data_IF_113254967051
#
_entry.id   IF_113254967051
#
_cell.length_a   1.000
_cell.length_b   1.000
_cell.length_c   1.000
_cell.angle_alpha   90.00
_cell.angle_beta   90.00
_cell.angle_gamma   90.00
#
_symmetry.space_group_name_H-M   'P 1'
#
loop_
_entity.id
_entity.type
_entity.pdbx_description
1 polymer ?
#
# COMPACT_ATOMS: atom_id res chain seq x y z
N UNK A 1 47.37 -4.91 78.35
CA UNK A 1 47.07 -6.12 79.29
C UNK A 1 45.51 -6.47 77.56
N UNK A 2 45.15 -8.03 77.57
CA UNK A 2 44.56 -9.07 76.84
C UNK A 2 44.89 -8.31 75.08
N UNK A 3 44.61 -9.51 74.55
CA UNK A 3 45.12 -10.15 73.21
C UNK A 3 42.90 -10.04 73.24
N UNK A 4 43.40 -9.71 71.25
CA UNK A 4 42.38 -10.95 70.52
C UNK A 4 42.41 -10.93 69.26
N UNK A 5 42.39 -12.35 68.49
CA UNK A 5 42.76 -12.67 66.99
C UNK A 5 42.34 -12.48 66.29
N UNK A 6 42.91 -11.63 65.02
CA UNK A 6 42.93 -12.12 63.80
C UNK A 6 41.74 -12.94 63.28
N UNK A 7 41.30 -12.11 61.96
CA UNK A 7 40.65 -12.79 60.36
C UNK A 7 40.98 -11.96 59.24
N UNK A 8 41.34 -12.47 58.23
CA UNK A 8 41.80 -11.87 56.98
C UNK A 8 40.81 -11.68 56.85
N UNK A 9 39.81 -11.26 55.80
CA UNK A 9 38.97 -11.68 54.77
C UNK A 9 38.89 -10.55 53.76
N UNK A 10 39.89 -11.07 53.04
CA UNK A 10 40.01 -10.83 51.37
C UNK A 10 38.58 -10.35 51.08
N UNK A 11 38.00 -9.55 50.44
CA UNK A 11 36.78 -9.15 49.39
C UNK A 11 37.06 -8.04 48.16
N UNK A 12 37.66 -8.10 46.94
CA UNK A 12 37.33 -7.14 45.86
C UNK A 12 36.86 -6.35 45.88
N UNK A 13 37.60 -4.96 45.26
CA UNK A 13 37.32 -3.82 44.55
C UNK A 13 36.45 -4.38 43.10
N UNK A 14 35.33 -3.82 42.79
CA UNK A 14 34.81 -3.93 41.64
C UNK A 14 34.22 -2.31 41.26
N UNK A 15 34.93 -1.57 40.21
CA UNK A 15 33.72 -0.29 39.76
C UNK A 15 33.57 -0.96 38.71
N UNK A 16 32.37 -1.20 38.32
CA UNK A 16 31.37 -1.67 37.24
C UNK A 16 29.89 -1.03 36.87
N UNK A 17 30.89 0.72 35.67
CA UNK A 17 30.16 0.31 34.68
C UNK A 17 28.56 0.79 34.61
N UNK A 18 27.77 2.04 34.51
CA UNK A 18 26.73 2.76 34.02
C UNK A 18 26.41 2.47 32.59
N UNK A 19 25.99 1.30 32.25
CA UNK A 19 25.50 0.62 31.01
C UNK A 19 24.28 1.53 30.52
N UNK A 20 23.87 3.14 30.31
CA UNK A 20 22.48 3.63 29.97
C UNK A 20 22.48 3.09 28.26
N UNK A 21 21.82 2.04 28.34
CA UNK A 21 21.39 1.41 26.86
C UNK A 21 20.35 2.39 26.50
N UNK A 22 21.06 3.10 25.15
CA UNK A 22 20.21 3.94 24.80
C UNK A 22 19.46 2.76 23.29
N UNK A 23 17.97 2.69 23.70
CA UNK A 23 16.98 2.07 23.20
C UNK A 23 16.59 3.02 21.88
N UNK A 24 17.45 3.27 20.66
CA UNK A 24 17.33 3.96 19.54
C UNK A 24 16.24 2.82 19.15
N UNK A 25 14.89 3.55 19.36
CA UNK A 25 13.84 2.55 18.41
C UNK A 25 14.07 3.47 17.09
N UNK A 26 14.73 2.90 16.84
CA UNK A 26 14.53 3.73 14.44
C UNK A 26 12.92 3.42 14.81
N UNK A 27 12.02 4.90 14.74
CA UNK A 27 10.87 4.64 14.40
C UNK A 27 11.04 4.17 12.97
N UNK A 28 10.72 3.54 12.64
CA UNK A 28 10.55 2.94 10.82
C UNK A 28 9.89 4.32 10.36
N UNK A 29 10.38 5.53 9.57
CA UNK A 29 9.26 6.20 9.13
C UNK A 29 8.64 5.72 8.52
N UNK A 30 7.15 5.66 8.58
CA UNK A 30 5.74 5.03 8.04
C UNK A 30 6.12 5.78 6.44
N UNK A 31 6.20 4.74 5.02
CA UNK A 31 6.36 5.25 4.03
C UNK A 31 5.14 6.04 3.80
N UNK A 32 4.77 7.16 3.65
CA UNK A 32 4.11 8.21 3.38
C UNK A 32 2.85 8.06 2.13
N UNK A 33 3.41 6.87 1.66
CA UNK A 33 2.52 6.25 0.22
C UNK A 33 1.78 5.12 1.04
N UNK A 34 2.00 4.79 2.49
CA UNK A 34 1.26 3.42 3.21
C UNK A 34 0.04 4.05 2.95
N UNK A 35 -0.06 5.30 3.26
CA UNK A 35 -1.37 6.04 3.33
C UNK A 35 -2.92 4.87 2.43
N UNK A 36 -2.11 4.19 1.32
CA UNK A 36 -3.34 3.80 0.16
C UNK A 36 -3.04 2.75 0.56
N UNK A 37 -2.24 1.79 1.05
CA UNK A 37 -2.46 0.50 0.93
C UNK A 37 -3.45 -0.26 2.32
N UNK A 38 -3.80 -1.15 2.14
CA UNK A 38 -5.51 -1.74 2.89
C UNK A 38 -6.33 -1.37 1.64
N UNK A 39 -7.95 -2.11 2.30
CA UNK A 39 -9.32 -2.09 1.98
C UNK A 39 -10.11 -0.97 1.63
N UNK A 40 -10.37 -0.47 0.75
CA UNK A 40 -11.04 1.03 0.51
C UNK A 40 -12.62 0.33 0.29
N UNK A 41 -13.28 0.88 1.02
CA UNK A 41 -14.94 0.64 0.04
C UNK A 41 -15.00 1.94 -0.84
N UNK A 42 -15.34 1.32 -1.98
CA UNK A 42 -15.94 2.46 -3.15
C UNK A 42 -17.26 3.22 -2.97
N UNK A 43 -17.31 4.01 -2.93
CA UNK A 43 -18.66 5.03 -2.71
C UNK A 43 -18.94 5.36 -4.27
N UNK A 44 -19.84 4.46 -5.43
CA UNK A 44 -20.35 5.15 -6.86
C UNK A 44 -21.64 5.94 -6.79
N UNK A 45 -21.47 6.99 -7.36
CA UNK A 45 -23.18 7.79 -7.72
C UNK A 45 -23.93 6.57 -8.05
N UNK A 46 -25.20 6.82 -7.67
CA UNK A 46 -26.39 5.26 -8.13
C UNK A 46 -26.35 4.61 -7.17
N UNK A 47 -25.51 4.03 -5.85
CA UNK A 47 -25.75 3.11 -4.47
C UNK A 47 -25.12 1.86 -5.12
N UNK A 48 -24.08 1.06 -5.56
CA UNK A 48 -23.63 0.11 -5.31
C UNK A 48 -22.13 0.46 -4.46
N UNK A 49 -21.64 -0.89 -3.68
CA UNK A 49 -20.48 -0.93 -3.00
C UNK A 49 -19.80 -2.05 -3.52
N UNK A 50 -18.52 -1.20 -4.35
CA UNK A 50 -17.35 -2.17 -4.68
C UNK A 50 -16.28 -2.09 -3.52
N UNK A 51 -14.99 -2.43 -3.63
CA UNK A 51 -14.00 -2.20 -2.91
C UNK A 51 -12.60 -2.37 -3.73
N UNK A 52 -11.56 -1.63 -3.47
CA UNK A 52 -10.25 -1.40 -3.81
C UNK A 52 -9.55 -1.88 -3.19
N UNK A 53 -8.43 -2.76 -3.22
CA UNK A 53 -6.97 -3.70 -2.30
C UNK A 53 -6.10 -2.94 -2.94
N UNK A 54 -5.24 -2.49 -1.88
CA UNK A 54 -3.55 -1.72 -2.21
C UNK A 54 -3.28 -2.98 -1.16
N UNK A 55 -2.09 -3.25 -1.81
CA UNK A 55 -0.69 -4.12 -1.05
C UNK A 55 0.34 -3.70 -1.19
N UNK A 56 1.65 -3.37 -0.63
CA UNK A 56 2.70 -3.20 -0.78
C UNK A 56 3.79 -4.04 -0.32
N UNK A 57 3.78 -5.16 -0.87
CA UNK A 57 4.59 -6.44 -0.76
C UNK A 57 5.68 -6.71 -1.81
N UNK A 58 7.19 -7.15 -1.17
CA UNK A 58 8.29 -7.60 -2.18
C UNK A 58 8.98 -6.11 -2.82
N UNK A 59 8.56 -4.94 -2.08
CA UNK A 59 9.55 -3.83 -2.93
C UNK A 59 8.62 -2.85 -4.01
N UNK A 60 7.15 -3.55 -4.20
CA UNK A 60 6.15 -2.90 -4.93
C UNK A 60 4.82 -2.96 -4.43
N UNK A 61 3.86 -1.98 -5.30
CA UNK A 61 2.34 -2.04 -5.01
C UNK A 61 1.67 -2.89 -5.77
N UNK A 62 0.82 -3.19 -5.41
CA UNK A 62 0.05 -4.06 -6.53
C UNK A 62 -1.59 -3.94 -5.67
N UNK A 63 -2.72 -5.03 -6.52
CA UNK A 63 -3.83 -4.32 -6.10
C UNK A 63 -5.15 -5.03 -7.03
N UNK A 64 -6.02 -5.38 -5.87
CA UNK A 64 -7.67 -5.67 -7.05
C UNK A 64 -8.36 -5.09 -6.37
N UNK A 65 -9.55 -4.93 -7.62
CA UNK A 65 -10.64 -4.00 -7.89
C UNK A 65 -11.86 -4.92 -7.90
N UNK A 66 -13.06 -5.33 -6.93
CA UNK A 66 -14.43 -5.07 -7.07
C UNK A 66 -15.20 -4.40 -7.41
N UNK A 67 -16.32 -4.25 -8.48
CA UNK A 67 -17.47 -3.80 -8.92
C UNK A 67 -18.58 -3.98 -7.62
N UNK A 68 -19.19 -3.38 -7.81
CA UNK A 68 -20.96 -3.53 -7.78
C UNK A 68 -21.61 -5.07 -7.44
N UNK A 69 -21.21 -5.55 -8.59
CA UNK A 69 -21.35 -7.43 -8.84
C UNK A 69 -20.06 -7.75 -9.84
N UNK A 70 -19.97 -8.94 -9.36
CA UNK A 70 -18.86 -9.98 -10.26
C UNK A 70 -17.51 -10.03 -9.54
N UNK A 71 -16.62 -10.48 -10.53
CA UNK A 71 -15.53 -10.81 -9.86
C UNK A 71 -14.59 -10.08 -8.92
N UNK A 72 -13.72 -9.95 -7.90
CA UNK A 72 -12.81 -9.36 -7.95
C UNK A 72 -11.67 -9.78 -9.12
N UNK A 73 -10.75 -8.60 -9.47
CA UNK A 73 -10.05 -8.29 -10.82
C UNK A 73 -8.85 -7.99 -9.96
N UNK A 74 -7.84 -8.41 -10.57
CA UNK A 74 -6.42 -8.32 -10.61
C UNK A 74 -6.32 -6.76 -11.02
N UNK A 75 -5.75 -5.42 -10.71
CA UNK A 75 -4.93 -4.56 -11.49
C UNK A 75 -3.98 -4.52 -12.52
N UNK A 76 -3.83 -3.92 -13.54
CA UNK A 76 -2.17 -3.82 -14.64
C UNK A 76 -1.46 -3.17 -13.88
N UNK A 77 -1.65 -1.79 -13.19
CA UNK A 77 -0.28 -1.68 -12.40
C UNK A 77 -1.08 -0.69 -11.02
N UNK A 78 -0.23 -0.25 -10.16
CA UNK A 78 -0.34 0.61 -8.71
C UNK A 78 0.78 1.47 -8.62
N UNK A 79 1.02 2.72 -8.83
CA UNK A 79 2.12 4.03 -8.64
C UNK A 79 1.24 4.93 -7.35
N UNK A 80 2.31 5.33 -6.67
CA UNK A 80 2.02 6.67 -6.40
C UNK A 80 3.46 7.70 -7.00
N UNK A 81 2.07 9.14 -7.33
CA UNK A 81 3.00 10.29 -7.96
C UNK A 81 1.92 11.57 -7.54
N UNK A 82 2.61 12.49 -7.06
CA UNK A 82 2.46 13.94 -7.03
C UNK A 82 1.20 13.83 -5.39
N UNK A 83 1.47 13.05 -4.46
CA UNK A 83 0.51 12.39 -3.15
C UNK A 83 -0.57 11.79 -3.87
N UNK A 84 -0.82 11.49 -5.13
CA UNK A 84 -2.08 10.84 -5.92
C UNK A 84 -1.23 9.06 -5.84
N UNK A 85 -2.47 8.30 -5.43
CA UNK A 85 -2.70 6.83 -5.86
C UNK A 85 -3.43 6.68 -7.45
N UNK A 86 -2.47 6.08 -8.03
CA UNK A 86 -2.90 5.52 -10.22
C UNK A 86 -2.87 4.28 -9.86
N UNK A 87 -3.67 3.93 -10.39
CA UNK A 87 -4.46 2.19 -10.69
C UNK A 87 -4.26 2.30 -12.06
N UNK A 88 -3.90 1.28 -12.69
CA UNK A 88 -4.23 1.03 -14.35
C UNK A 88 -5.08 -0.31 -14.29
N UNK A 89 -6.11 -0.09 -15.02
CA UNK A 89 -6.62 -1.18 -15.76
C UNK A 89 -6.86 -1.07 -17.29
N UNK A 90 -6.35 -2.68 -17.86
CA UNK A 90 -6.28 -2.92 -19.57
C UNK A 90 -7.61 -3.48 -20.07
N UNK A 91 -8.25 -2.89 -21.52
CA UNK A 91 -9.50 -3.63 -21.76
C UNK A 91 -9.17 -3.63 -23.21
N UNK A 92 -9.64 -5.40 -23.60
CA UNK A 92 -9.82 -4.92 -25.03
C UNK A 92 -10.74 -4.65 -25.96
N UNK A 93 -10.55 -3.81 -26.93
CA UNK A 93 -11.76 -3.28 -27.95
C UNK A 93 -11.92 -4.21 -29.49
N UNK A 94 -12.35 -5.04 -29.44
CA UNK A 94 -12.15 -5.25 -31.22
C UNK A 94 -13.05 -4.20 -31.67
N UNK A 95 -12.14 -4.08 -32.84
CA UNK A 95 -12.56 -3.43 -34.11
C UNK A 95 -13.21 -4.61 -35.58
N UNK A 96 -14.72 -4.27 -35.58
CA UNK A 96 -14.97 -5.44 -36.79
C UNK A 96 -15.40 -4.26 -38.04
N UNK A 97 -15.54 -5.78 -39.10
CA UNK A 97 -15.67 -4.87 -40.12
C UNK A 97 -17.40 -4.81 -40.14
N UNK A 98 -18.09 -4.63 -41.96
CA UNK A 98 -19.48 -4.44 -41.99
C UNK A 98 -19.90 -5.74 -41.96
N UNK A 99 -19.14 -7.08 -41.84
CA UNK A 99 -19.89 -7.88 -41.56
C UNK A 99 -19.39 -8.94 -40.56
N UNK A 100 -19.16 -8.34 -39.66
CA UNK A 100 -18.79 -8.60 -38.04
C UNK A 100 -17.63 -8.88 -37.58
N UNK A 101 -16.45 -9.56 -38.74
CA UNK A 101 -15.14 -9.92 -38.43
C UNK A 101 -14.46 -9.04 -37.65
N UNK A 102 -13.81 -9.25 -36.87
CA UNK A 102 -12.77 -9.06 -36.21
C UNK A 102 -11.64 -8.53 -36.91
N UNK A 103 -11.24 -7.37 -37.52
CA UNK A 103 -10.02 -6.64 -38.15
C UNK A 103 -8.74 -6.66 -37.06
N UNK A 104 -9.16 -5.71 -36.07
CA UNK A 104 -8.26 -5.29 -35.05
C UNK A 104 -8.79 -5.42 -33.76
N UNK A 105 -7.86 -5.98 -32.61
CA UNK A 105 -7.87 -5.37 -31.16
C UNK A 105 -7.43 -4.58 -30.95
N UNK A 106 -7.55 -3.02 -30.37
CA UNK A 106 -6.85 -2.27 -29.28
C UNK A 106 -6.92 -2.38 -28.02
N UNK A 107 -5.83 -2.89 -27.24
CA UNK A 107 -5.83 -2.42 -26.07
C UNK A 107 -6.21 -0.48 -25.46
N UNK A 108 -6.58 -0.67 -24.50
CA UNK A 108 -7.29 0.97 -23.83
C UNK A 108 -6.77 0.25 -22.21
N UNK A 109 -6.80 1.83 -22.03
CA UNK A 109 -6.25 1.83 -20.22
C UNK A 109 -6.96 2.99 -19.59
N UNK A 110 -7.41 2.07 -18.89
CA UNK A 110 -8.52 2.69 -18.10
C UNK A 110 -7.58 3.77 -16.75
N UNK A 111 -7.37 4.92 -16.06
CA UNK A 111 -6.70 5.02 -15.04
C UNK A 111 -7.40 5.64 -14.12
N UNK A 112 -7.49 4.82 -12.77
CA UNK A 112 -7.99 5.35 -11.33
C UNK A 112 -7.23 6.27 -10.69
N UNK A 113 -7.81 7.13 -10.64
CA UNK A 113 -6.23 8.26 -9.80
C UNK A 113 -7.35 8.61 -8.15
N UNK A 114 -6.56 8.73 -7.19
CA UNK A 114 -7.11 8.17 -5.94
C UNK A 114 -6.34 9.58 -4.86
N UNK A 115 -6.96 10.17 -3.82
CA UNK A 115 -6.37 10.68 -2.58
C UNK A 115 -6.86 10.47 -1.39
N UNK A 116 -5.99 9.87 -0.58
CA UNK A 116 -6.61 9.54 0.90
C UNK A 116 -6.63 10.76 2.05
N UNK A 117 -7.22 10.73 2.70
CA UNK A 117 -8.29 11.88 3.83
C UNK A 117 -8.25 10.89 4.98
N UNK A 118 -8.05 10.68 6.20
CA UNK A 118 -8.04 9.19 6.82
C UNK A 118 -8.13 8.30 6.16
N UNK A 119 -9.49 7.71 6.36
CA UNK A 119 -10.53 5.94 6.79
C UNK A 119 -11.21 6.99 4.60
N UNK A 120 -10.79 7.90 4.21
CA UNK A 120 -11.80 7.92 2.99
C UNK A 120 -10.96 8.38 1.73
N UNK A 121 -11.23 6.90 0.99
CA UNK A 121 -10.67 7.38 -0.50
C UNK A 121 -11.33 7.80 -0.96
N UNK A 122 -11.11 9.38 -2.20
CA UNK A 122 -11.50 10.14 -2.92
C UNK A 122 -11.16 9.68 -4.22
N UNK A 123 -11.85 9.04 -5.10
CA UNK A 123 -11.34 8.56 -6.63
C UNK A 123 -12.06 9.07 -7.88
N UNK A 124 -11.53 9.44 -9.00
CA UNK A 124 -11.79 9.64 -10.01
C UNK A 124 -11.24 8.32 -11.34
N UNK A 125 -12.14 8.18 -12.02
CA UNK A 125 -12.09 7.09 -13.29
C UNK A 125 -12.09 8.42 -14.54
N UNK A 126 -11.10 8.07 -14.61
CA UNK A 126 -10.52 8.00 -16.46
C UNK A 126 -10.52 7.01 -17.50
N UNK A 127 -11.91 6.95 -18.23
CA UNK A 127 -11.92 5.70 -19.07
C UNK A 127 -12.17 6.79 -20.78
N UNK A 128 -11.23 5.94 -21.28
CA UNK A 128 -11.26 7.07 -22.64
C UNK A 128 -12.15 6.25 -23.49
N UNK A 129 -13.35 6.88 -23.94
CA UNK A 129 -14.26 6.32 -25.02
C UNK A 129 -13.22 5.11 -26.01
N UNK A 130 -14.21 4.31 -26.60
CA UNK A 130 -13.84 3.43 -27.67
C UNK A 130 -13.77 4.29 -29.02
N UNK A 131 -14.69 5.41 -29.13
CA UNK A 131 -14.28 5.91 -30.40
C UNK A 131 -13.05 6.95 -30.43
N UNK A 132 -12.57 7.12 -29.70
CA UNK A 132 -11.19 8.41 -29.12
C UNK A 132 -12.13 9.22 -28.71
N UNK A 133 -13.12 9.89 -28.42
CA UNK A 133 -13.83 11.11 -28.11
C UNK A 133 -13.07 11.04 -26.29
#
# INVERSE_FOLDING_TARGET
>A
MIFTKRLLQLNRSLPSVLALAALAAAASAADPNNRFVGRWALTVPGGGAGWLGITAEKGYYDGSILWIAGSVEPVDSVFVFNDALHVTRTRDVQRKDSNGKVVRTQRFTDLITATADGDELKLTIFRPRANGD
#
